data_IF_234330904870
#
_entry.id   IF_234330904870
#
_cell.length_a   1.000
_cell.length_b   1.000
_cell.length_c   1.000
_cell.angle_alpha   90.00
_cell.angle_beta   90.00
_cell.angle_gamma   90.00
#
_symmetry.space_group_name_H-M   'P 1'
#
loop_
_entity.id
_entity.type
_entity.pdbx_description
1 polymer ?
#
# COMPACT_ATOMS: atom_id res chain seq x y z
N UNK A 1 16.48 81.61 11.37
CA UNK A 1 15.50 81.04 11.39
C UNK A 1 15.14 79.60 10.31
N UNK A 2 15.65 78.38 11.50
CA UNK A 2 15.49 77.10 11.29
C UNK A 2 14.65 76.12 10.61
N UNK A 3 14.26 75.70 9.86
CA UNK A 3 13.22 74.59 9.34
C UNK A 3 14.04 73.44 9.43
N UNK A 4 13.42 72.22 10.30
CA UNK A 4 13.81 71.09 10.26
C UNK A 4 13.65 70.44 9.05
N UNK A 5 14.47 69.17 8.14
CA UNK A 5 13.89 68.30 7.56
C UNK A 5 13.02 67.37 7.96
N UNK A 6 12.49 66.67 7.29
CA UNK A 6 11.02 66.18 7.29
C UNK A 6 12.12 64.78 7.32
N UNK A 7 12.24 63.61 8.20
CA UNK A 7 11.94 62.02 7.94
C UNK A 7 10.94 61.51 7.21
N UNK A 8 11.54 61.04 6.19
CA UNK A 8 10.31 60.35 5.94
C UNK A 8 10.28 59.10 6.71
N UNK A 9 9.16 58.67 7.19
CA UNK A 9 8.07 57.32 7.49
C UNK A 9 8.87 56.51 6.54
N UNK A 10 9.66 55.61 7.07
CA UNK A 10 9.98 53.87 6.02
C UNK A 10 8.64 53.04 6.71
N UNK A 11 7.76 52.86 5.47
CA UNK A 11 7.20 51.57 5.31
C UNK A 11 7.86 50.49 6.45
N UNK A 12 6.51 50.53 7.27
CA UNK A 12 6.32 49.58 8.44
C UNK A 12 6.19 48.26 7.57
N UNK A 13 7.63 47.40 7.85
CA UNK A 13 7.71 45.79 7.26
C UNK A 13 7.00 45.23 7.93
N UNK A 14 6.38 44.12 7.46
CA UNK A 14 5.17 43.50 7.30
C UNK A 14 5.38 42.08 8.18
N UNK A 15 4.25 42.56 9.25
CA UNK A 15 4.38 41.37 9.91
C UNK A 15 3.35 40.52 10.08
N UNK A 16 3.00 40.32 8.66
CA UNK A 16 2.18 39.39 7.59
C UNK A 16 3.05 37.92 7.18
N UNK A 17 4.44 38.36 6.90
CA UNK A 17 5.15 37.37 6.44
C UNK A 17 5.75 36.29 7.83
N UNK A 18 5.90 36.71 8.74
CA UNK A 18 6.28 36.29 9.96
C UNK A 18 5.40 35.69 10.78
N UNK A 19 4.15 36.04 10.38
CA UNK A 19 3.16 35.39 10.47
C UNK A 19 2.69 33.72 10.21
N UNK A 20 2.59 33.95 9.08
CA UNK A 20 2.71 33.56 7.46
C UNK A 20 3.71 31.98 7.65
N UNK A 21 4.82 32.87 8.07
CA UNK A 21 6.06 31.49 8.26
C UNK A 21 6.07 30.86 9.31
N UNK A 22 5.29 31.01 10.59
CA UNK A 22 5.12 30.52 11.61
C UNK A 22 3.92 29.83 11.82
N UNK A 23 2.73 30.18 10.71
CA UNK A 23 1.76 28.95 10.16
C UNK A 23 2.51 27.82 9.91
N UNK A 24 3.32 28.20 8.63
CA UNK A 24 3.96 26.97 7.82
C UNK A 24 4.21 26.37 8.83
N UNK A 25 5.49 26.83 9.58
CA UNK A 25 6.05 26.02 10.40
C UNK A 25 5.18 24.81 11.27
N UNK A 26 4.08 25.35 12.04
CA UNK A 26 3.26 24.79 12.64
C UNK A 26 2.98 23.36 11.83
N UNK A 27 2.16 23.52 10.45
CA UNK A 27 1.58 23.34 9.73
C UNK A 27 2.49 22.02 9.37
N UNK A 28 3.83 22.32 8.59
CA UNK A 28 4.61 21.01 8.79
C UNK A 28 5.19 20.19 9.99
N UNK A 29 4.61 20.90 10.85
CA UNK A 29 5.30 20.23 12.07
C UNK A 29 3.83 19.27 12.96
N UNK A 30 2.94 19.29 12.50
CA UNK A 30 1.99 18.70 12.33
C UNK A 30 1.73 17.73 11.52
N UNK A 31 2.21 17.83 10.25
CA UNK A 31 2.14 16.71 9.31
C UNK A 31 3.44 15.75 9.44
N UNK A 32 4.27 16.41 9.72
CA UNK A 32 6.03 15.59 10.63
C UNK A 32 5.38 14.54 11.38
N UNK A 33 4.65 14.70 12.77
CA UNK A 33 3.68 14.19 13.42
C UNK A 33 3.16 13.25 13.24
N UNK A 34 2.21 13.38 12.44
CA UNK A 34 1.28 12.40 11.67
C UNK A 34 1.47 11.56 11.21
N UNK A 35 3.08 11.94 10.29
CA UNK A 35 3.89 11.48 9.65
C UNK A 35 4.91 9.85 10.44
N UNK A 36 5.32 10.66 11.22
CA UNK A 36 5.71 9.77 12.45
C UNK A 36 4.94 8.66 12.99
N UNK A 37 3.63 9.29 13.64
CA UNK A 37 2.59 8.46 14.15
C UNK A 37 2.31 7.31 13.40
N UNK A 38 1.78 7.64 12.30
CA UNK A 38 1.21 6.34 10.87
C UNK A 38 2.49 5.28 10.73
N UNK A 39 4.27 5.74 10.90
CA UNK A 39 5.20 5.11 10.72
C UNK A 39 5.16 4.35 11.97
N UNK A 40 4.97 4.67 13.43
CA UNK A 40 5.22 4.08 14.39
C UNK A 40 3.97 3.10 14.46
N UNK A 41 2.60 3.46 14.06
CA UNK A 41 1.88 2.57 14.00
C UNK A 41 2.38 1.03 13.18
N UNK A 42 2.67 1.29 11.68
CA UNK A 42 2.81 0.26 10.96
C UNK A 42 4.47 -0.89 11.93
N UNK A 43 5.48 0.15 12.64
CA UNK A 43 6.07 -0.97 13.23
C UNK A 43 5.59 -1.17 14.54
N UNK A 44 4.27 -0.68 14.95
CA UNK A 44 3.91 -1.99 16.23
C UNK A 44 3.09 -2.93 15.19
N UNK A 45 2.59 -2.27 14.20
CA UNK A 45 1.62 -3.42 13.93
C UNK A 45 2.49 -4.77 13.47
N UNK A 46 3.86 -4.75 12.91
CA UNK A 46 4.93 -5.85 12.68
C UNK A 46 5.20 -6.32 14.28
N UNK A 47 4.93 -5.50 14.84
CA UNK A 47 5.63 -6.29 16.64
C UNK A 47 4.05 -7.20 16.71
N UNK A 48 3.21 -6.42 16.63
CA UNK A 48 2.24 -7.42 17.16
C UNK A 48 2.02 -9.03 16.32
N UNK A 49 1.66 -8.92 14.94
CA UNK A 49 1.75 -9.88 14.24
C UNK A 49 3.17 -10.72 13.99
N UNK A 50 4.72 -10.48 14.50
CA UNK A 50 5.40 -11.35 14.83
C UNK A 50 5.25 -12.25 16.09
N UNK A 51 4.44 -11.79 17.44
CA UNK A 51 3.86 -11.92 18.54
C UNK A 51 2.95 -13.13 18.09
N UNK A 52 2.34 -12.57 17.77
CA UNK A 52 1.04 -14.14 17.01
C UNK A 52 1.84 -15.00 16.32
N UNK A 53 2.17 -14.85 14.97
CA UNK A 53 3.43 -15.99 14.53
C UNK A 53 4.03 -16.86 15.52
N UNK A 54 4.79 -15.91 16.19
CA UNK A 54 5.81 -16.95 17.31
C UNK A 54 4.76 -17.44 18.11
N UNK A 55 3.49 -17.10 18.73
CA UNK A 55 2.99 -17.84 19.47
C UNK A 55 2.09 -18.95 19.24
N UNK A 56 2.04 -18.83 17.64
CA UNK A 56 1.52 -20.06 17.01
C UNK A 56 2.57 -21.08 16.76
N UNK A 57 3.62 -20.97 16.37
CA UNK A 57 4.59 -21.38 16.15
C UNK A 57 4.52 -22.66 17.20
N UNK A 58 4.93 -21.69 18.60
CA UNK A 58 5.21 -22.71 19.74
C UNK A 58 3.60 -23.49 20.43
N UNK A 59 2.49 -23.16 19.80
CA UNK A 59 0.90 -23.58 19.81
C UNK A 59 1.58 -25.07 18.71
N UNK A 60 1.89 -24.55 17.60
CA UNK A 60 1.74 -25.91 16.75
C UNK A 60 3.35 -27.19 17.62
N UNK A 61 4.28 -26.43 17.57
CA UNK A 61 5.43 -27.68 18.42
C UNK A 61 5.08 -27.87 19.53
N UNK A 62 3.96 -27.78 20.78
CA UNK A 62 3.67 -28.11 21.96
C UNK A 62 1.84 -28.30 21.65
N UNK A 63 1.71 -29.18 20.26
CA UNK A 63 -0.04 -29.40 20.23
C UNK A 63 -0.36 -30.10 20.95
N UNK A 64 -1.24 -30.20 21.54
CA UNK A 64 -2.63 -31.43 22.65
C UNK A 64 -2.56 -32.55 21.42
N UNK A 65 -1.81 -33.82 22.61
CA UNK A 65 -2.58 -35.38 21.96
C UNK A 65 -4.40 -35.11 21.71
N UNK A 66 -4.59 -34.53 22.92
CA UNK A 66 -5.99 -34.72 23.36
C UNK A 66 -6.52 -33.41 23.69
N UNK A 67 -6.86 -32.90 22.75
CA UNK A 67 -7.67 -31.38 23.12
C UNK A 67 -8.40 -31.37 23.45
N UNK A 68 -8.81 -30.64 25.09
CA UNK A 68 -9.70 -30.45 25.75
C UNK A 68 -10.68 -29.77 25.33
N UNK A 69 -12.25 -30.78 25.79
CA UNK A 69 -13.40 -29.66 24.90
C UNK A 69 -13.37 -28.36 25.34
N UNK A 70 -13.81 -27.18 24.65
CA UNK A 70 -13.94 -26.30 25.08
C UNK A 70 -14.88 -25.82 26.46
N UNK A 71 -14.26 -25.70 27.71
CA UNK A 71 -15.39 -25.29 28.68
C UNK A 71 -16.42 -24.43 28.58
N UNK A 72 -17.89 -25.10 28.37
CA UNK A 72 -18.76 -24.23 28.68
C UNK A 72 -18.60 -22.39 29.57
N UNK A 73 -19.09 -21.58 28.61
CA UNK A 73 -19.45 -20.14 29.50
C UNK A 73 -19.40 -20.34 30.83
N UNK A 74 -18.92 -20.06 31.67
CA UNK A 74 -19.37 -19.69 32.92
C UNK A 74 -21.09 -19.31 33.30
N UNK A 75 -22.31 -19.88 33.75
CA UNK A 75 -23.25 -19.31 34.06
C UNK A 75 -23.56 -17.94 34.44
N UNK A 76 -23.99 -17.25 34.34
CA UNK A 76 -24.24 -15.94 34.72
C UNK A 76 -25.21 -16.05 36.13
N UNK A 77 -24.88 -15.73 37.08
CA UNK A 77 -25.93 -16.13 38.16
C UNK A 77 -25.16 -16.70 39.36
N UNK A 78 -25.63 -16.73 40.67
CA UNK A 78 -24.55 -17.41 41.87
C UNK A 78 -24.59 -18.63 41.52
N UNK A 79 -23.20 -18.98 41.85
CA UNK A 79 -22.52 -20.52 41.62
C UNK A 79 -23.66 -21.38 42.41
N UNK A 80 -23.86 -22.51 42.43
CA UNK A 80 -24.46 -23.27 43.16
C UNK A 80 -23.83 -23.43 44.49
N UNK A 81 -24.70 -23.91 45.42
CA UNK A 81 -23.91 -24.23 47.15
C UNK A 81 -23.12 -24.87 46.89
N UNK A 82 -22.85 -26.41 45.98
CA UNK A 82 -22.26 -27.46 45.73
C UNK A 82 -20.85 -26.88 45.16
N UNK A 83 -20.70 -25.13 44.28
CA UNK A 83 -19.45 -25.09 43.91
C UNK A 83 -18.83 -24.21 44.90
N UNK A 84 -19.51 -23.85 46.05
CA UNK A 84 -18.67 -22.79 47.10
C UNK A 84 -17.38 -23.16 47.64
N UNK A 85 -16.91 -22.50 46.84
CA UNK A 85 -15.23 -23.02 47.69
C UNK A 85 -14.73 -22.61 48.93
N UNK A 86 -15.13 -23.18 50.46
CA UNK A 86 -15.21 -22.61 51.32
C UNK A 86 -13.82 -21.93 51.66
N UNK A 87 -13.70 -21.15 52.67
CA UNK A 87 -12.72 -20.14 52.69
C UNK A 87 -12.19 -20.08 54.27
N UNK A 88 -10.93 -20.22 54.82
CA UNK A 88 -10.76 -19.70 56.13
C UNK A 88 -11.15 -20.85 56.94
N UNK A 89 -11.66 -20.45 58.59
CA UNK A 89 -12.00 -21.91 59.45
C UNK A 89 -13.05 -22.48 58.98
N UNK A 90 -13.68 -22.24 58.30
CA UNK A 90 -14.82 -22.89 57.38
C UNK A 90 -14.21 -24.25 56.58
N UNK A 91 -13.22 -24.12 56.22
CA UNK A 91 -12.47 -25.03 55.55
C UNK A 91 -12.70 -26.69 55.86
N UNK A 92 -12.67 -27.89 55.10
CA UNK A 92 -12.46 -28.80 55.96
C UNK A 92 -11.10 -29.46 56.43
N UNK A 93 -10.77 -29.75 57.65
CA UNK A 93 -9.36 -30.09 57.87
C UNK A 93 -8.08 -31.38 56.67
N UNK A 94 -9.35 -31.65 56.39
CA UNK A 94 -8.97 -32.73 55.35
C UNK A 94 -8.01 -31.91 54.38
N UNK A 95 -8.95 -31.10 53.92
CA UNK A 95 -8.56 -30.28 52.57
C UNK A 95 -7.19 -29.30 52.99
N UNK A 96 -7.05 -28.65 54.38
CA UNK A 96 -6.16 -28.21 54.58
C UNK A 96 -5.28 -28.42 54.80
N UNK A 97 -5.05 -30.22 55.33
CA UNK A 97 -4.05 -31.44 55.45
C UNK A 97 -3.66 -31.39 54.04
N UNK A 98 -4.05 -31.64 52.80
CA UNK A 98 -3.56 -31.67 51.60
C UNK A 98 -3.22 -30.53 51.21
N UNK A 99 -3.37 -29.17 51.54
CA UNK A 99 -2.96 -28.22 51.00
C UNK A 99 -1.38 -27.75 51.38
N UNK A 100 -1.54 -27.98 52.85
CA UNK A 100 0.00 -27.80 53.52
C UNK A 100 0.71 -29.34 52.74
N UNK A 101 0.31 -30.34 52.75
CA UNK A 101 1.29 -31.32 52.07
C UNK A 101 1.38 -31.35 50.37
N UNK A 102 1.11 -30.00 49.98
CA UNK A 102 1.20 -29.50 48.55
C UNK A 102 0.51 -30.46 47.48
N UNK A 103 -0.65 -31.42 47.77
CA UNK A 103 -1.10 -31.93 46.64
C UNK A 103 -2.28 -31.29 46.32
N UNK A 104 -2.48 -29.78 46.78
CA UNK A 104 -3.74 -29.55 46.12
C UNK A 104 -2.90 -27.87 46.06
N UNK A 105 -3.29 -26.77 45.41
CA UNK A 105 -3.14 -25.74 45.35
C UNK A 105 -3.89 -24.85 46.55
N UNK A 106 -3.90 -23.87 46.77
CA UNK A 106 -4.16 -22.70 47.76
C UNK A 106 -5.75 -22.35 47.55
N UNK A 107 -6.62 -23.10 46.76
CA UNK A 107 -7.83 -22.80 46.65
C UNK A 107 -8.62 -24.31 46.76
N UNK A 108 -7.54 -25.48 46.97
CA UNK A 108 -8.27 -26.59 47.04
C UNK A 108 -8.06 -27.19 45.61
N UNK A 109 -7.42 -26.92 44.62
CA UNK A 109 -7.95 -27.34 43.40
C UNK A 109 -6.69 -28.61 43.30
N UNK A 110 -6.96 -29.36 42.57
CA UNK A 110 -5.60 -30.50 41.87
C UNK A 110 -5.34 -29.39 41.20
N UNK A 111 -3.61 -29.69 40.87
CA UNK A 111 -2.35 -29.37 39.71
C UNK A 111 -3.59 -29.79 38.34
N UNK A 112 -3.03 -29.09 37.35
CA UNK A 112 -3.47 -29.42 36.23
C UNK A 112 -2.26 -30.29 35.85
N UNK A 113 -2.78 -31.35 35.31
CA UNK A 113 -1.90 -32.81 34.82
C UNK A 113 -1.00 -32.36 33.72
N UNK A 114 0.18 -32.37 33.45
CA UNK A 114 0.65 -31.72 32.44
C UNK A 114 -0.05 -32.71 31.07
N UNK A 115 -0.37 -31.11 29.99
CA UNK A 115 -0.99 -32.14 28.71
C UNK A 115 -0.07 -32.50 28.03
N UNK A 116 -0.15 -33.91 27.48
CA UNK A 116 0.87 -34.42 26.93
C UNK A 116 0.45 -33.66 25.26
N UNK A 117 1.79 -33.38 24.86
CA UNK A 117 2.13 -32.40 23.69
C UNK A 117 2.74 -33.24 22.64
N UNK A 118 2.96 -32.96 21.21
CA UNK A 118 3.54 -33.36 20.33
C UNK A 118 4.19 -32.35 19.26
N UNK A 119 4.74 -32.29 18.54
CA UNK A 119 5.28 -31.11 17.31
C UNK A 119 4.19 -31.52 15.81
N UNK A 120 3.70 -31.01 16.27
CA UNK A 120 2.64 -30.97 14.73
C UNK A 120 3.32 -30.24 13.84
N UNK A 121 4.26 -28.88 13.88
CA UNK A 121 4.85 -28.04 13.02
C UNK A 121 5.93 -29.09 11.79
N UNK A 122 6.47 -29.31 12.82
CA UNK A 122 7.76 -30.54 12.26
C UNK A 122 6.94 -31.75 11.78
N UNK A 123 5.92 -32.27 12.19
CA UNK A 123 5.36 -33.56 11.70
C UNK A 123 4.59 -33.08 10.05
N UNK A 124 4.16 -32.09 10.10
CA UNK A 124 3.27 -31.47 8.56
C UNK A 124 4.42 -31.03 7.62
N UNK A 125 5.79 -30.30 8.16
CA UNK A 125 7.20 -30.08 7.39
C UNK A 125 7.48 -31.17 6.97
N UNK A 126 7.55 -32.46 7.76
CA UNK A 126 8.30 -33.40 7.20
C UNK A 126 7.24 -34.40 5.85
N UNK A 127 6.00 -34.23 6.41
CA UNK A 127 4.62 -34.40 5.32
C UNK A 127 4.57 -33.93 3.94
N UNK A 128 4.90 -32.76 4.12
CA UNK A 128 4.84 -31.16 3.40
C UNK A 128 3.47 -30.82 3.31
N UNK A 129 2.73 -30.91 4.30
CA UNK A 129 1.42 -30.56 4.11
C UNK A 129 1.29 -29.76 5.31
N UNK A 130 1.82 -28.75 5.57
CA UNK A 130 1.58 -27.42 6.15
C UNK A 130 0.56 -26.22 5.56
N UNK A 131 0.29 -26.34 4.16
CA UNK A 131 -0.54 -25.72 3.60
C UNK A 131 -1.83 -26.76 3.70
N UNK A 132 -1.73 -27.71 4.13
CA UNK A 132 -3.54 -28.26 4.07
C UNK A 132 -3.93 -28.49 5.35
N UNK A 133 -3.34 -28.83 6.40
CA UNK A 133 -3.86 -28.95 8.02
C UNK A 133 -3.90 -27.25 8.12
N UNK A 134 -5.53 -28.04 9.13
CA UNK A 134 -6.22 -25.99 9.61
C UNK A 134 -5.42 -25.56 10.34
N UNK A 135 -4.20 -25.96 11.34
CA UNK A 135 -3.74 -25.29 12.71
C UNK A 135 -2.73 -24.43 11.80
N UNK A 136 -1.93 -25.29 10.74
CA UNK A 136 -1.08 -24.98 10.11
C UNK A 136 -0.98 -23.50 9.33
N UNK A 137 -1.65 -23.78 8.65
CA UNK A 137 -2.82 -22.88 7.42
C UNK A 137 -2.71 -21.39 8.44
N UNK A 138 -3.35 -21.91 9.34
CA UNK A 138 -3.44 -19.96 10.19
C UNK A 138 -1.97 -19.79 10.30
N UNK A 139 -0.95 -20.54 10.51
CA UNK A 139 0.21 -20.29 11.01
C UNK A 139 1.02 -19.26 9.84
N UNK A 140 0.82 -20.36 8.44
CA UNK A 140 1.09 -19.55 7.04
C UNK A 140 0.04 -18.30 6.65
N UNK A 141 -0.70 -18.03 7.06
CA UNK A 141 -1.84 -16.76 6.79
C UNK A 141 -1.15 -15.98 7.80
N UNK A 142 -1.34 -15.99 9.48
CA UNK A 142 0.35 -15.31 9.87
C UNK A 142 1.30 -14.91 9.63
N UNK A 143 1.80 -15.33 8.90
CA UNK A 143 3.59 -15.32 8.40
C UNK A 143 3.24 -14.24 7.27
N UNK A 144 2.33 -14.70 6.35
CA UNK A 144 2.06 -13.22 5.16
C UNK A 144 1.93 -12.40 5.33
N UNK A 145 0.65 -12.64 6.58
CA UNK A 145 0.49 -10.85 7.05
C UNK A 145 1.68 -10.29 7.68
N UNK A 146 2.47 -10.99 8.10
CA UNK A 146 4.03 -10.58 9.16
C UNK A 146 4.89 -9.67 7.97
N UNK A 147 4.69 -10.29 6.36
CA UNK A 147 5.73 -10.25 5.54
C UNK A 147 4.92 -8.88 4.50
N UNK A 148 4.11 -8.87 4.57
CA UNK A 148 3.12 -7.68 3.95
C UNK A 148 3.27 -6.62 4.91
N UNK A 149 3.24 -6.26 6.51
CA UNK A 149 3.44 -5.55 7.56
C UNK A 149 4.91 -4.88 7.24
N UNK A 150 5.96 -6.07 6.94
CA UNK A 150 7.13 -5.69 6.95
C UNK A 150 7.66 -4.73 5.57
N UNK A 151 7.28 -4.79 4.89
CA UNK A 151 6.98 -4.32 3.98
C UNK A 151 7.01 -2.73 3.90
N UNK A 152 5.64 -2.49 4.05
CA UNK A 152 4.97 -1.36 4.48
C UNK A 152 5.18 -0.68 5.57
N UNK A 153 6.28 -0.89 6.48
CA UNK A 153 6.91 -0.10 7.37
C UNK A 153 8.11 -0.16 7.14
N UNK A 154 8.55 -0.20 6.01
CA UNK A 154 9.85 0.08 5.19
C UNK A 154 10.94 -0.97 6.08
N UNK A 155 10.51 -2.07 5.95
CA UNK A 155 11.36 -3.13 6.44
C UNK A 155 11.40 -4.20 5.26
N UNK A 156 11.63 -4.25 4.26
CA UNK A 156 11.76 -5.17 2.65
C UNK A 156 12.37 -6.54 3.15
N UNK A 157 13.40 -6.29 3.61
CA UNK A 157 14.41 -7.12 3.72
C UNK A 157 13.90 -8.48 4.37
N UNK A 158 13.22 -8.22 5.68
CA UNK A 158 12.63 -9.33 6.74
C UNK A 158 11.01 -9.37 6.05
N UNK A 159 10.62 -8.62 5.13
CA UNK A 159 9.20 -9.01 4.05
C UNK A 159 9.72 -9.93 3.13
N UNK A 160 10.65 -9.54 2.37
CA UNK A 160 10.72 -10.95 1.43
C UNK A 160 11.43 -11.88 2.08
N UNK A 161 12.08 -12.17 3.49
CA UNK A 161 12.92 -13.33 3.87
C UNK A 161 11.19 -13.64 4.67
N UNK A 162 10.09 -13.71 4.98
CA UNK A 162 8.78 -14.35 5.07
C UNK A 162 8.13 -14.45 4.44
N UNK A 163 8.18 -13.71 3.36
CA UNK A 163 7.15 -14.25 1.99
C UNK A 163 8.27 -15.39 1.43
N UNK A 164 9.57 -15.57 1.08
CA UNK A 164 10.33 -16.58 0.71
C UNK A 164 10.27 -18.15 1.64
N UNK A 165 9.80 -17.68 2.97
CA UNK A 165 9.54 -18.98 4.49
C UNK A 165 7.74 -19.22 3.69
N UNK A 166 7.13 -18.55 3.35
CA UNK A 166 5.66 -18.95 3.11
C UNK A 166 5.73 -20.02 1.91
N UNK A 167 6.58 -19.56 0.80
CA UNK A 167 6.91 -20.00 -0.26
C UNK A 167 7.35 -21.41 -0.02
N UNK A 168 8.37 -21.37 0.38
CA UNK A 168 8.91 -22.84 1.44
C UNK A 168 8.35 -23.70 1.92
N UNK A 169 7.19 -23.33 2.26
CA UNK A 169 6.23 -23.77 3.44
C UNK A 169 4.60 -23.92 2.60
N UNK A 170 4.50 -23.88 1.32
CA UNK A 170 3.27 -23.40 0.78
C UNK A 170 3.88 -24.01 -0.53
N UNK A 171 4.22 -25.33 -1.11
CA UNK A 171 4.92 -25.61 -3.08
C UNK A 171 3.50 -25.19 -3.63
N UNK A 172 2.35 -25.51 -3.66
CA UNK A 172 1.42 -24.89 -4.25
C UNK A 172 0.83 -23.54 -4.55
N UNK A 173 1.32 -22.52 -3.26
CA UNK A 173 1.11 -21.20 -4.14
C UNK A 173 -0.60 -21.27 -3.24
N UNK A 174 -1.19 -22.07 -2.42
CA UNK A 174 -2.64 -21.74 -2.13
C UNK A 174 -2.58 -20.46 -1.14
N UNK A 175 -1.81 -20.31 -0.53
CA UNK A 175 -1.60 -18.44 0.02
C UNK A 175 -1.51 -17.48 -0.53
N UNK A 176 -0.94 -17.03 -2.45
CA UNK A 176 -0.74 -16.40 -3.30
C UNK A 176 0.29 -15.78 -2.45
N UNK A 177 1.52 -16.39 -2.23
CA UNK A 177 2.37 -15.54 -1.49
C UNK A 177 3.84 -14.83 -2.63
N UNK A 178 3.92 -15.68 -3.81
CA UNK A 178 4.14 -15.25 -5.11
C UNK A 178 4.44 -13.57 -5.13
N UNK A 179 2.78 -13.38 -5.14
CA UNK A 179 2.23 -11.93 -5.60
C UNK A 179 3.01 -11.27 -4.68
N UNK A 180 2.60 -11.56 -3.50
CA UNK A 180 3.43 -10.39 -2.75
C UNK A 180 4.80 -10.68 -2.34
N UNK A 181 5.77 -11.32 -2.73
CA UNK A 181 7.50 -11.68 -3.25
C UNK A 181 7.64 -10.89 -4.18
N UNK A 182 6.99 -10.75 -5.30
CA UNK A 182 7.18 -10.00 -6.52
C UNK A 182 7.07 -8.50 -6.71
N UNK A 183 5.71 -7.90 -6.00
CA UNK A 183 5.72 -6.94 -5.35
C UNK A 183 7.06 -6.06 -4.12
N UNK A 184 7.19 -6.93 -3.75
CA UNK A 184 8.05 -6.62 -2.97
C UNK A 184 9.65 -6.19 -3.39
N UNK A 185 9.65 -7.56 -4.06
CA UNK A 185 11.42 -7.24 -5.13
C UNK A 185 11.37 -6.26 -6.16
N UNK A 186 10.02 -5.86 -6.88
CA UNK A 186 9.54 -5.43 -7.76
C UNK A 186 10.04 -3.52 -6.70
N UNK A 187 9.61 -3.59 -5.94
CA UNK A 187 9.62 -1.86 -4.94
C UNK A 187 11.08 -1.80 -4.64
N UNK A 188 11.67 -2.52 -4.32
CA UNK A 188 13.54 -2.79 -3.74
C UNK A 188 14.17 -2.52 -5.10
N UNK A 189 13.64 -2.78 -6.41
CA UNK A 189 14.89 -2.54 -7.07
C UNK A 189 15.13 -4.02 -7.64
N UNK A 190 14.80 -5.17 -6.94
CA UNK A 190 15.36 -6.39 -7.21
C UNK A 190 14.64 -7.23 -8.22
N UNK A 191 14.41 -6.85 -9.85
CA UNK A 191 14.11 -6.66 -10.86
C UNK A 191 14.58 -8.21 -11.62
N UNK A 192 15.91 -8.35 -11.65
CA UNK A 192 16.43 -9.66 -11.41
C UNK A 192 15.66 -10.65 -11.21
N UNK A 193 15.68 -10.94 -9.73
CA UNK A 193 14.87 -11.48 -8.91
C UNK A 193 13.69 -11.64 -9.23
N UNK A 194 12.43 -10.75 -9.52
CA UNK A 194 11.49 -10.72 -9.84
C UNK A 194 10.85 -11.14 -11.08
N UNK A 195 11.72 -11.14 -11.87
CA UNK A 195 11.88 -11.54 -13.11
C UNK A 195 11.93 -13.37 -13.16
N UNK A 196 13.20 -13.95 -12.54
CA UNK A 196 13.27 -15.18 -12.38
C UNK A 196 12.07 -15.54 -11.63
N UNK A 197 11.54 -15.12 -10.27
CA UNK A 197 10.17 -15.48 -9.59
C UNK A 197 9.24 -16.03 -10.42
N UNK A 198 9.10 -14.60 -11.80
CA UNK A 198 7.92 -15.10 -12.71
C UNK A 198 8.26 -15.90 -13.58
N UNK A 199 9.28 -15.94 -14.04
CA UNK A 199 9.90 -17.13 -15.22
C UNK A 199 9.33 -18.38 -14.44
N UNK A 200 10.12 -18.83 -13.27
CA UNK A 200 9.48 -20.32 -13.00
C UNK A 200 8.02 -20.71 -12.89
N UNK A 201 7.15 -19.52 -13.12
CA UNK A 201 5.77 -19.45 -12.59
C UNK A 201 4.96 -19.06 -13.86
N UNK A 202 5.51 -19.23 -14.91
CA UNK A 202 4.38 -18.90 -16.98
C UNK A 202 3.40 -19.29 -16.59
N UNK A 203 2.78 -20.28 -15.79
CA UNK A 203 1.88 -20.79 -15.84
C UNK A 203 0.44 -20.28 -15.43
N UNK A 204 1.46 -19.37 -14.43
CA UNK A 204 -0.04 -18.47 -13.18
C UNK A 204 -0.88 -17.87 -13.94
N UNK A 205 -2.24 -17.67 -13.87
CA UNK A 205 -2.99 -16.47 -14.18
C UNK A 205 -2.85 -15.36 -13.47
N UNK A 206 -2.28 -15.00 -12.91
CA UNK A 206 -2.02 -13.85 -11.97
C UNK A 206 -1.84 -12.45 -12.47
N UNK A 207 -2.82 -11.77 -12.31
CA UNK A 207 -2.86 -10.51 -13.06
C UNK A 207 -1.59 -9.79 -12.07
N UNK A 208 -2.03 -9.67 -10.75
CA UNK A 208 -0.41 -8.85 -10.18
C UNK A 208 0.92 -9.24 -10.57
N UNK A 209 1.33 -10.82 -10.73
CA UNK A 209 2.42 -11.10 -11.61
C UNK A 209 3.04 -10.67 -12.92
N UNK A 210 1.62 -10.65 -13.56
CA UNK A 210 1.77 -10.49 -14.61
C UNK A 210 2.03 -8.39 -14.95
N UNK A 211 1.26 -7.59 -14.08
CA UNK A 211 1.80 -6.08 -13.78
C UNK A 211 3.12 -5.86 -13.53
N UNK A 212 3.89 -6.82 -12.50
CA UNK A 212 5.13 -6.37 -12.11
C UNK A 212 5.70 -6.70 -13.15
N UNK A 213 5.43 -7.95 -14.21
CA UNK A 213 6.43 -8.18 -15.03
C UNK A 213 6.53 -7.17 -15.81
N UNK A 214 4.85 -5.99 -16.12
CA UNK A 214 5.43 -4.71 -17.21
C UNK A 214 6.51 -4.01 -16.73
N UNK A 215 5.99 -3.33 -15.37
CA UNK A 215 6.90 -2.52 -15.02
C UNK A 215 8.50 -3.44 -15.03
N UNK A 216 8.75 -4.14 -14.67
CA UNK A 216 9.80 -4.75 -14.55
C UNK A 216 10.48 -4.39 -16.62
N UNK A 217 9.45 -4.73 -16.99
CA UNK A 217 10.33 -4.69 -18.69
C UNK A 217 9.94 -3.62 -18.98
N UNK A 218 9.06 -2.27 -18.34
CA UNK A 218 9.22 -0.94 -18.82
C UNK A 218 10.34 -0.22 -18.46
N UNK A 219 11.26 -0.38 -16.74
CA UNK A 219 12.56 -0.14 -16.01
C UNK A 219 13.40 -0.44 -17.30
N UNK A 220 13.71 -1.43 -17.74
CA UNK A 220 14.22 -2.36 -18.33
C UNK A 220 14.42 -1.79 -19.56
N UNK A 221 13.26 -1.24 -20.69
CA UNK A 221 13.34 -0.40 -21.80
C UNK A 221 13.52 1.14 -21.62
N UNK A 222 12.83 1.46 -20.92
CA UNK A 222 12.92 3.06 -20.61
C UNK A 222 13.89 3.43 -20.14
N UNK A 223 14.28 3.00 -18.52
CA UNK A 223 15.30 3.55 -17.93
C UNK A 223 16.42 2.95 -17.54
N UNK A 224 16.31 1.45 -17.78
CA UNK A 224 17.85 1.36 -18.33
C UNK A 224 18.35 1.00 -19.10
N UNK A 225 17.63 0.86 -20.46
CA UNK A 225 17.84 1.17 -21.83
C UNK A 225 18.38 -0.57 -22.03
N UNK A 226 18.19 -1.66 -21.03
CA UNK A 226 18.99 -3.27 -21.29
C UNK A 226 18.92 -3.47 -22.21
N UNK A 227 20.43 -4.35 -22.82
CA UNK A 227 20.26 -5.08 -24.27
C UNK A 227 18.88 -6.15 -24.58
N UNK A 228 18.13 -5.93 -25.23
CA UNK A 228 17.54 -6.89 -25.68
C UNK A 228 15.83 -6.26 -25.27
N UNK A 229 15.90 -5.08 -24.33
CA UNK A 229 14.26 -4.95 -23.67
C UNK A 229 14.12 -3.99 -25.37
N UNK A 230 12.53 -3.42 -25.28
CA UNK A 230 12.04 -2.78 -26.13
C UNK A 230 10.52 -2.60 -25.84
N UNK A 231 10.20 -1.56 -26.25
CA UNK A 231 8.58 -1.06 -26.14
C UNK A 231 7.71 -2.17 -26.46
N UNK A 232 7.91 -3.33 -27.42
CA UNK A 232 7.01 -3.81 -27.61
C UNK A 232 6.96 -5.34 -26.79
N UNK A 233 8.20 -5.68 -26.15
CA UNK A 233 8.22 -6.67 -24.83
C UNK A 233 7.37 -6.30 -23.93
N UNK A 234 7.43 -4.75 -23.86
CA UNK A 234 6.44 -4.25 -22.68
C UNK A 234 5.23 -4.00 -23.15
N UNK A 235 4.71 -3.64 -24.32
CA UNK A 235 3.34 -3.50 -24.64
C UNK A 235 2.89 -5.30 -24.72
N UNK A 236 3.29 -6.08 -25.40
CA UNK A 236 3.43 -7.91 -24.69
C UNK A 236 2.95 -8.16 -23.88
N UNK A 237 3.50 -7.71 -22.69
CA UNK A 237 3.84 -8.05 -21.14
C UNK A 237 2.46 -7.42 -20.92
N UNK A 238 2.49 -5.67 -20.70
CA UNK A 238 1.20 -5.19 -20.70
C UNK A 238 -0.77 -5.85 -21.18
N UNK A 239 -0.26 -6.56 -22.90
CA UNK A 239 -1.52 -7.26 -23.07
C UNK A 239 -1.95 -8.21 -22.45
N UNK A 240 -0.77 -9.30 -22.31
CA UNK A 240 -0.94 -10.00 -20.93
C UNK A 240 -1.90 -9.20 -19.87
N UNK A 241 -1.28 -8.94 -18.86
CA UNK A 241 -1.91 -8.26 -18.21
C UNK A 241 -3.11 -7.99 -17.89
N UNK A 242 -3.43 -6.77 -19.43
CA UNK A 242 -4.40 -6.16 -19.68
C UNK A 242 -5.42 -7.34 -19.40
N UNK A 243 -5.19 -8.24 -20.51
CA UNK A 243 -6.30 -9.79 -20.68
C UNK A 243 -6.82 -10.07 -19.09
N UNK A 244 -5.73 -10.42 -18.30
CA UNK A 244 -6.34 -11.19 -16.58
C UNK A 244 -7.31 -10.19 -15.97
N UNK A 245 -6.69 -9.00 -15.68
CA UNK A 245 -7.35 -7.73 -15.12
C UNK A 245 -7.13 -6.61 -15.91
N UNK A 246 -8.07 -6.15 -16.41
CA UNK A 246 -7.93 -4.85 -17.46
C UNK A 246 -8.15 -3.58 -16.58
N UNK A 247 -9.09 -3.98 -14.96
CA UNK A 247 -9.09 -2.59 -13.91
C UNK A 247 -7.89 -2.25 -13.29
N UNK A 248 -6.82 -2.89 -13.05
CA UNK A 248 -5.63 -2.79 -13.04
C UNK A 248 -4.80 -1.43 -13.84
N UNK A 249 -5.18 -2.11 -15.38
CA UNK A 249 -4.40 -0.49 -15.52
C UNK A 249 -5.14 0.95 -15.57
N UNK A 250 -6.14 0.33 -15.75
CA UNK A 250 -7.02 1.76 -15.55
C UNK A 250 -6.91 3.06 -14.19
N UNK A 251 -7.13 1.87 -12.97
CA UNK A 251 -6.63 2.23 -11.98
C UNK A 251 -4.90 3.12 -11.65
N UNK A 252 -4.66 2.29 -12.32
CA UNK A 252 -3.01 3.07 -12.21
C UNK A 252 -3.27 4.20 -12.75
N UNK A 253 -3.50 4.61 -14.44
CA UNK A 253 -3.54 5.48 -14.87
C UNK A 253 -4.15 6.45 -14.53
N UNK A 254 -5.39 6.20 -13.80
CA UNK A 254 -6.44 7.37 -13.21
C UNK A 254 -6.16 7.26 -11.83
N UNK A 255 -4.70 6.75 -11.35
CA UNK A 255 -5.41 6.62 -9.70
C UNK A 255 -5.37 8.04 -8.85
N UNK A 256 -4.99 9.11 -8.96
CA UNK A 256 -5.20 10.30 -8.74
C UNK A 256 -6.65 10.66 -8.22
N UNK A 257 -8.05 10.30 -9.16
CA UNK A 257 -9.39 10.14 -9.19
C UNK A 257 -9.91 9.08 -8.26
N UNK A 258 -9.11 7.48 -8.52
CA UNK A 258 -9.31 6.72 -7.82
C UNK A 258 -8.98 6.73 -6.14
N UNK A 259 -7.99 7.70 -5.60
CA UNK A 259 -7.67 7.43 -4.30
C UNK A 259 -8.29 8.50 -3.69
N UNK A 260 -9.06 9.05 -4.14
CA UNK A 260 -10.63 10.25 -3.44
C UNK A 260 -11.54 9.63 -3.38
N UNK A 261 -11.57 8.19 -3.73
CA UNK A 261 -13.07 7.66 -3.82
C UNK A 261 -12.73 6.22 -3.02
N UNK A 262 -11.73 5.75 -3.32
CA UNK A 262 -11.60 4.04 -3.26
C UNK A 262 -11.80 4.00 -1.50
N UNK A 263 -12.42 3.87 -0.57
CA UNK A 263 -12.64 3.23 0.49
C UNK A 263 -12.36 2.27 1.00
N UNK A 264 -11.87 1.77 2.13
CA UNK A 264 -12.51 0.70 3.27
C UNK A 264 -11.61 -0.91 1.87
N UNK A 265 -10.63 -0.48 1.64
CA UNK A 265 -9.58 -1.63 0.86
C UNK A 265 -9.18 -1.72 1.80
N UNK A 266 -8.45 -1.96 2.74
CA UNK A 266 -8.21 -2.83 3.79
C UNK A 266 -8.83 -3.71 4.34
N UNK A 267 -10.07 -3.84 4.61
CA UNK A 267 -11.05 -4.55 4.55
C UNK A 267 -11.19 -6.12 3.61
N UNK A 268 -11.13 -5.49 2.51
CA UNK A 268 -10.82 -6.50 0.98
C UNK A 268 -10.08 -7.81 1.81
N UNK A 269 -10.72 -8.97 1.54
CA UNK A 269 -9.69 -9.86 2.23
C UNK A 269 -10.04 -11.04 0.83
N UNK A 270 -8.87 -11.42 0.27
CA UNK A 270 -8.53 -12.79 -0.88
C UNK A 270 -9.74 -12.30 -1.65
N UNK A 271 -9.43 -10.91 -2.70
CA UNK A 271 -10.02 -10.67 -3.97
C UNK A 271 -10.36 -11.70 -5.18
N UNK A 272 -11.50 -11.28 -5.75
CA UNK A 272 -12.15 -12.49 -6.74
C UNK A 272 -11.04 -12.52 -8.19
N UNK A 273 -9.90 -13.01 -8.52
CA UNK A 273 -8.96 -12.45 -9.57
C UNK A 273 -10.26 -12.10 -10.97
N UNK A 274 -9.31 -10.98 -11.08
CA UNK A 274 -9.78 -10.18 -12.15
C UNK A 274 -10.73 -9.59 -12.12
N UNK A 275 -11.02 -9.19 -10.50
CA UNK A 275 -12.14 -8.42 -10.12
C UNK A 275 -11.84 -6.82 -9.69
N UNK A 276 -12.96 -5.81 -9.48
CA UNK A 276 -12.29 -4.26 -9.27
C UNK A 276 -11.68 -4.57 -8.04
N UNK A 277 -12.24 -5.43 -6.76
CA UNK A 277 -11.58 -5.82 -5.53
C UNK A 277 -9.78 -5.80 -5.82
N UNK A 278 -9.82 -6.63 -6.83
CA UNK A 278 -8.18 -6.87 -6.81
C UNK A 278 -7.43 -5.89 -7.35
N UNK A 279 -7.79 -5.34 -8.71
CA UNK A 279 -7.27 -3.71 -8.54
C UNK A 279 -6.99 -2.95 -7.53
N UNK A 280 -8.57 -2.47 -6.79
CA UNK A 280 -7.94 -2.10 -5.51
C UNK A 280 -6.88 -1.66 -4.57
N UNK A 281 -7.27 -3.65 -3.93
CA UNK A 281 -5.78 -3.87 -3.51
C UNK A 281 -4.50 -3.84 -3.84
N UNK A 282 -4.28 -4.32 -5.29
CA UNK A 282 -3.26 -4.13 -6.34
C UNK A 282 -2.08 -2.81 -5.82
N UNK A 283 -3.75 -1.75 -6.41
CA UNK A 283 -3.14 0.02 -6.64
C UNK A 283 -2.55 0.35 -5.05
N UNK A 284 -3.50 0.05 -4.20
CA UNK A 284 -3.42 0.64 -3.06
C UNK A 284 -2.17 0.36 -2.06
N UNK A 285 -1.40 -0.47 -2.64
CA UNK A 285 0.10 -1.07 -1.83
C UNK A 285 1.08 -0.77 -3.14
N UNK A 286 0.57 -1.28 -4.09
CA UNK A 286 1.77 -0.89 -5.12
C UNK A 286 1.88 0.22 -5.67
N UNK A 287 1.16 1.32 -5.99
CA UNK A 287 0.95 2.41 -6.85
C UNK A 287 2.39 3.51 -6.63
N UNK A 288 2.88 3.16 -5.66
CA UNK A 288 4.50 3.88 -5.43
C UNK A 288 5.15 3.24 -6.55
N UNK A 289 5.49 2.31 -6.80
CA UNK A 289 6.45 2.01 -8.01
C UNK A 289 6.12 2.62 -9.42
N UNK A 290 5.03 2.60 -9.55
CA UNK A 290 4.23 3.63 -10.74
C UNK A 290 4.11 5.19 -10.96
N UNK A 291 4.47 5.66 -9.81
CA UNK A 291 4.36 6.80 -9.91
C UNK A 291 6.12 7.13 -9.30
N UNK A 292 6.84 6.62 -8.96
CA UNK A 292 8.36 6.63 -8.42
C UNK A 292 9.37 6.12 -10.00
N UNK A 293 8.55 5.19 -10.70
CA UNK A 293 9.32 5.15 -12.25
C UNK A 293 9.37 6.75 -12.99
N UNK A 294 10.10 7.31 -13.37
CA UNK A 294 9.31 7.91 -14.43
C UNK A 294 8.70 7.74 -15.33
N UNK A 295 7.59 8.21 -16.00
CA UNK A 295 6.64 7.83 -17.31
C UNK A 295 5.97 6.47 -17.35
N UNK A 296 5.94 5.87 -15.67
CA UNK A 296 5.52 4.60 -16.32
C UNK A 296 4.11 4.71 -17.04
N UNK A 297 3.36 5.27 -15.31
CA UNK A 297 1.43 5.41 -14.99
C UNK A 297 1.16 6.32 -16.41
N UNK A 298 2.11 7.02 -17.35
CA UNK A 298 1.37 8.17 -18.09
C UNK A 298 1.63 7.02 -19.40
N UNK A 299 2.74 6.15 -19.41
CA UNK A 299 2.42 5.57 -20.49
C UNK A 299 1.46 4.42 -20.46
N UNK A 300 0.85 3.62 -19.48
CA UNK A 300 -0.07 2.42 -19.55
C UNK A 300 -1.32 3.58 -19.94
N UNK A 301 -1.54 5.01 -19.35
CA UNK A 301 -2.39 5.71 -19.65
C UNK A 301 -2.62 6.24 -21.24
N UNK A 302 -1.11 6.33 -22.03
CA UNK A 302 -1.48 6.16 -23.49
C UNK A 302 -1.45 4.71 -23.88
N UNK A 303 -1.27 3.90 -23.85
CA UNK A 303 -1.92 2.24 -23.97
C UNK A 303 -3.34 2.22 -23.91
N UNK A 304 -3.75 2.91 -22.63
CA UNK A 304 -5.00 2.52 -22.40
C UNK A 304 -5.89 3.18 -23.66
N UNK A 305 -5.57 4.53 -24.05
CA UNK A 305 -6.34 5.02 -25.51
C UNK A 305 -6.14 4.13 -26.21
N UNK A 306 -5.17 3.64 -26.40
CA UNK A 306 -5.66 3.01 -27.51
C UNK A 306 -6.15 1.28 -27.91
N UNK A 307 -6.26 0.79 -26.26
CA UNK A 307 -7.75 -0.25 -26.22
C UNK A 307 -8.91 0.47 -25.97
N UNK A 308 -10.17 -0.80 -26.33
CA UNK A 308 -11.48 -0.72 -25.67
C UNK A 308 -11.28 -0.49 -24.00
N UNK A 309 -11.87 0.97 -23.91
CA UNK A 309 -12.53 1.08 -22.16
C UNK A 309 -13.08 -0.34 -21.77
N UNK A 310 -12.82 -1.00 -20.60
CA UNK A 310 -12.96 -1.48 -20.19
C UNK A 310 -14.72 -1.59 -19.64
N UNK A 311 -15.46 -2.37 -19.59
CA UNK A 311 -17.12 -2.11 -19.01
C UNK A 311 -16.95 -3.01 -17.97
N UNK A 312 -17.13 -2.12 -16.79
CA UNK A 312 -17.45 -2.71 -15.61
C UNK A 312 -18.48 -3.24 -15.26
N UNK A 313 -19.00 -4.41 -14.77
CA UNK A 313 -20.66 -5.37 -14.81
C UNK A 313 -20.48 -5.52 -13.25
N UNK A 314 -21.32 -5.71 -12.66
CA UNK A 314 -21.66 -6.83 -11.56
C UNK A 314 -20.73 -7.99 -11.40
N UNK A 315 -20.64 -8.79 -12.25
CA UNK A 315 -19.91 -9.78 -12.56
C UNK A 315 -18.49 -9.42 -11.93
N UNK A 316 -17.80 -8.26 -12.11
CA UNK A 316 -16.57 -8.04 -11.78
C UNK A 316 -16.50 -7.72 -10.47
N UNK A 317 -17.35 -7.56 -9.57
CA UNK A 317 -17.60 -7.75 -8.35
C UNK A 317 -18.00 -8.68 -7.28
N UNK A 318 -17.92 -8.18 -5.56
CA UNK A 318 -18.00 -9.41 -4.83
C UNK A 318 -19.44 -8.48 -4.01
N UNK A 319 -19.26 -6.76 -4.16
CA UNK A 319 -19.90 -6.26 -3.61
C UNK A 319 -20.17 -4.89 -4.38
N UNK A 320 -20.81 -4.42 -4.55
CA UNK A 320 -22.13 -3.40 -5.30
C UNK A 320 -21.25 -2.34 -5.20
N UNK A 321 -20.95 -2.31 -3.74
CA UNK A 321 -20.08 -0.94 -3.16
C UNK A 321 -18.79 -0.19 -3.86
N UNK A 322 -18.20 -1.20 -4.27
CA UNK A 322 -16.82 -1.22 -5.17
C UNK A 322 -16.95 -1.17 -6.33
N UNK A 323 -17.98 -1.61 -7.22
CA UNK A 323 -18.28 -1.17 -8.72
C UNK A 323 -18.71 0.20 -8.60
N UNK A 324 -20.07 0.78 -7.69
CA UNK A 324 -20.54 2.57 -7.59
C UNK A 324 -18.95 3.06 -7.26
N UNK A 325 -17.82 2.77 -6.51
CA UNK A 325 -16.75 3.73 -6.28
C UNK A 325 -16.07 3.58 -7.90
N UNK A 326 -15.45 2.42 -8.46
CA UNK A 326 -15.15 2.36 -10.19
C UNK A 326 -16.24 3.57 -10.86
N UNK A 327 -16.95 3.52 -11.04
CA UNK A 327 -17.54 3.99 -11.53
C UNK A 327 -17.64 5.67 -11.33
N UNK A 328 -17.62 5.77 -9.84
CA UNK A 328 -17.85 7.11 -9.55
C UNK A 328 -16.04 8.16 -10.10
N UNK A 329 -15.07 7.33 -9.85
CA UNK A 329 -13.96 7.64 -10.26
C UNK A 329 -13.54 7.52 -11.56
N UNK A 330 -14.37 6.99 -12.32
CA UNK A 330 -14.30 7.13 -14.12
C UNK A 330 -14.96 8.52 -14.45
N UNK A 331 -16.23 8.16 -14.13
CA UNK A 331 -16.88 9.72 -13.84
C UNK A 331 -15.95 11.18 -13.77
N UNK A 332 -15.58 11.35 -12.37
CA UNK A 332 -14.36 12.09 -12.20
C UNK A 332 -13.30 12.40 -13.55
N UNK A 333 -12.61 11.50 -13.27
CA UNK A 333 -11.69 11.28 -14.27
C UNK A 333 -12.07 11.81 -15.77
N UNK A 334 -13.16 11.71 -16.01
CA UNK A 334 -14.25 12.02 -17.37
C UNK A 334 -14.13 13.58 -17.46
N UNK A 335 -14.45 13.99 -16.57
CA UNK A 335 -14.76 15.72 -15.72
C UNK A 335 -13.71 16.39 -15.58
N UNK A 336 -12.54 15.66 -14.87
CA UNK A 336 -11.28 16.19 -15.34
C UNK A 336 -10.55 16.54 -16.30
N UNK A 337 -10.46 15.92 -17.18
CA UNK A 337 -10.47 15.41 -18.58
C UNK A 337 -10.80 16.64 -19.36
N UNK A 338 -12.25 16.95 -19.30
CA UNK A 338 -12.94 17.45 -19.86
C UNK A 338 -12.57 19.43 -19.62
N UNK A 339 -12.52 19.32 -18.06
CA UNK A 339 -12.39 20.57 -17.68
C UNK A 339 -10.74 21.33 -18.14
N UNK A 340 -9.71 19.91 -18.18
CA UNK A 340 -8.42 20.79 -18.70
C UNK A 340 -8.53 21.38 -20.00
N UNK A 341 -9.38 19.88 -21.00
CA UNK A 341 -9.53 20.89 -22.28
C UNK A 341 -10.43 22.26 -22.29
N UNK A 342 -11.29 22.40 -21.51
CA UNK A 342 -11.85 23.39 -21.61
C UNK A 342 -10.97 24.30 -21.82
N UNK A 343 -9.89 24.49 -20.23
CA UNK A 343 -8.83 25.40 -20.11
C UNK A 343 -7.95 25.46 -20.84
N UNK A 344 -7.16 24.33 -21.50
CA UNK A 344 -6.58 24.83 -22.83
C UNK A 344 -6.98 24.98 -23.92
N UNK A 345 -8.11 25.23 -24.41
CA UNK A 345 -9.39 25.90 -25.65
C UNK A 345 -9.17 27.44 -25.19
N UNK A 346 -9.36 27.81 -23.78
CA UNK A 346 -9.21 29.40 -23.31
C UNK A 346 -7.91 29.43 -23.52
N UNK A 347 -7.20 29.05 -23.37
CA UNK A 347 -6.19 29.65 -22.78
C UNK A 347 -5.18 29.49 -24.80
N UNK A 348 -5.82 28.99 -25.06
CA UNK A 348 -5.61 28.65 -27.22
C UNK A 348 -6.04 29.64 -27.62
N UNK A 349 -7.24 30.02 -26.94
CA UNK A 349 -8.02 31.48 -27.44
C UNK A 349 -7.45 32.56 -27.10
N UNK A 350 -6.85 32.81 -25.69
CA UNK A 350 -6.57 34.11 -25.33
C UNK A 350 -5.04 34.32 -26.07
N UNK A 351 -4.24 33.07 -26.29
CA UNK A 351 -2.93 33.62 -27.23
C UNK A 351 -3.08 34.21 -27.99
N UNK A 352 -4.36 33.73 -29.39
CA UNK A 352 -4.31 34.43 -30.38
C UNK A 352 -5.00 36.03 -30.44
N UNK A 353 -5.54 35.94 -29.33
CA UNK A 353 -5.82 37.40 -29.23
C UNK A 353 -4.90 38.37 -28.65
N UNK A 354 -3.43 37.82 -27.96
CA UNK A 354 -2.77 38.81 -27.75
C UNK A 354 -1.70 38.80 -28.46
N UNK A 355 -1.86 38.49 -29.91
CA UNK A 355 -1.14 38.66 -30.85
C UNK A 355 -1.34 39.58 -31.82
N UNK A 356 -2.12 39.76 -32.11
CA UNK A 356 -2.93 41.16 -32.40
C UNK A 356 -2.76 42.34 -32.33
N UNK A 357 -2.25 42.74 -31.02
CA UNK A 357 -2.06 44.03 -30.50
C UNK A 357 -0.77 44.56 -30.61
N UNK A 358 -0.15 44.05 -31.41
CA UNK A 358 1.44 44.88 -31.92
C UNK A 358 1.44 45.09 -33.35
N UNK A 359 0.77 46.16 -33.66
CA UNK A 359 1.00 46.92 -35.06
C UNK A 359 -0.23 48.56 -35.13
N UNK A 360 0.93 49.42 -35.09
CA UNK A 360 0.68 50.75 -35.07
C UNK A 360 0.30 51.62 -33.81
N UNK A 361 1.66 51.96 -33.04
CA UNK A 361 2.06 53.30 -32.85
C UNK A 361 3.43 53.96 -33.55
N UNK A 362 2.76 54.94 -34.65
CA UNK A 362 3.88 55.61 -35.79
C UNK A 362 5.07 56.61 -34.83
N UNK A 363 5.88 55.89 -34.94
CA UNK A 363 7.41 57.28 -34.94
C UNK A 363 7.44 57.51 -35.89
N UNK A 364 6.95 59.22 -36.11
CA UNK A 364 6.70 60.35 -36.87
C UNK A 364 8.38 60.57 -36.32
N UNK A 365 9.14 60.63 -36.78
CA UNK A 365 10.65 61.17 -37.04
C UNK A 365 11.43 61.39 -39.10
N UNK A 366 11.37 62.82 -39.14
CA UNK A 366 10.93 63.32 -40.19
C UNK A 366 12.47 63.10 -41.03
N UNK A 367 12.17 63.18 -42.02
CA UNK A 367 12.96 63.60 -43.06
C UNK A 367 14.51 64.37 -43.32
N UNK A 368 15.65 63.35 -43.07
CA UNK A 368 16.69 64.03 -43.03
C UNK A 368 17.85 63.73 -43.86
N UNK A 369 17.90 64.73 -45.35
CA UNK A 369 19.00 64.53 -46.55
C UNK A 369 20.19 64.43 -46.10
N UNK A 370 20.77 63.58 -46.79
CA UNK A 370 22.65 63.34 -46.79
C UNK A 370 23.08 64.27 -47.57
N UNK A 371 23.30 65.34 -47.28
CA UNK A 371 24.38 66.20 -48.13
C UNK A 371 25.18 66.48 -47.10
N UNK A 372 26.27 66.67 -47.54
CA UNK A 372 28.06 67.56 -46.88
C UNK A 372 28.69 66.96 -46.15
N UNK A 373 29.10 66.00 -45.78
CA UNK A 373 30.67 66.35 -45.29
C UNK A 373 31.71 66.80 -46.08
N UNK A 374 31.81 67.50 -46.39
CA UNK A 374 33.39 68.17 -46.73
C UNK A 374 34.40 68.38 -46.09
N UNK A 375 35.53 68.07 -45.76
CA UNK A 375 36.71 68.93 -45.24
C UNK A 375 36.86 69.34 -43.75
N UNK A 376 37.92 68.86 -43.11
CA UNK A 376 39.25 70.00 -42.95
C UNK A 376 39.48 69.34 -41.38
N UNK A 377 40.87 69.16 -41.17
CA UNK A 377 41.91 69.69 -40.14
C UNK A 377 41.49 70.38 -38.98
N UNK A 378 41.61 69.52 -37.45
CA UNK A 378 43.06 69.43 -36.84
C UNK A 378 43.45 68.38 -35.99
#
# INVERSE_FOLDING_TARGET
MGGKPKKRKGTRSSNAGRAQAFAQTCVNSMESNKDKKQKNRRRMRVVQLQRLVDRKLQELHAFPKNPTPPKAPPRKGPKLISEWKLTGAARPAALVAKIAAGELDECGDEFPKPVETFDLYEKMRQEGKLAENKDTREYISLLKRLAAACCEAAMPDRGIKNYELCMSLDTTDSFHSREGLACALVDEGRGAEARALIEQHTDDESAVLAYCQVIIEYVSWEVLEESGSSEKVVQAAFRKAFRLNPFMAVVIAYHETFFQVMEYVDDIRDPKRGSIEEAFVYVSQNIGVWMDTVGAYQWIEKELNELSEPVATKEDVSDEMYLGMYETAIEMHKEMLAEAEAEAMTAAAAAVEGSDAQEDEGDEFGNFEPDDIDGGDD
#
